data_IF_335258047907
#
_entry.id   IF_335258047907
#
_cell.length_a   1.000
_cell.length_b   1.000
_cell.length_c   1.000
_cell.angle_alpha   90.00
_cell.angle_beta   90.00
_cell.angle_gamma   90.00
#
_symmetry.space_group_name_H-M   'P 1'
#
loop_
_entity.id
_entity.type
_entity.pdbx_description
1 polymer ?
#
# COMPACT_ATOMS: atom_id res chain seq x y z
N UNK A 1 22.42 19.48 3.61
CA UNK A 1 21.54 20.27 4.59
C UNK A 1 22.04 21.85 5.06
N UNK A 2 22.97 21.65 5.16
CA UNK A 2 23.85 22.90 5.41
C UNK A 2 23.47 24.06 4.64
N UNK A 3 23.95 24.09 3.28
CA UNK A 3 23.59 24.80 2.13
C UNK A 3 22.02 25.02 1.83
N UNK A 4 21.03 23.99 2.01
CA UNK A 4 19.85 24.12 2.02
C UNK A 4 19.16 25.02 3.41
N UNK A 5 19.78 24.48 4.10
CA UNK A 5 19.74 25.42 5.65
C UNK A 5 19.79 27.17 5.64
N UNK A 6 21.49 27.61 4.73
CA UNK A 6 21.98 28.38 4.86
C UNK A 6 21.34 29.48 4.04
N UNK A 7 20.39 28.27 2.27
CA UNK A 7 19.78 29.02 1.51
C UNK A 7 18.29 29.68 1.82
N UNK A 8 17.71 28.62 2.99
CA UNK A 8 16.36 28.83 3.43
C UNK A 8 16.71 30.50 4.75
N UNK A 9 17.83 30.27 5.17
CA UNK A 9 18.06 31.22 6.44
C UNK A 9 18.44 32.82 5.95
N UNK A 10 19.21 32.97 5.03
CA UNK A 10 19.80 33.97 4.55
C UNK A 10 19.21 34.76 3.36
N UNK A 11 19.26 33.61 2.36
CA UNK A 11 18.37 34.09 0.57
C UNK A 11 16.95 34.33 1.09
N UNK A 12 16.10 33.31 1.29
CA UNK A 12 14.44 33.84 1.40
C UNK A 12 13.90 33.79 3.02
N UNK A 13 14.99 34.00 3.50
CA UNK A 13 14.28 34.28 5.09
C UNK A 13 13.05 33.95 5.53
N UNK A 14 13.25 32.44 4.92
CA UNK A 14 11.61 31.21 5.30
C UNK A 14 11.22 31.22 7.04
N UNK A 15 12.47 31.62 8.12
CA UNK A 15 12.24 31.29 9.33
C UNK A 15 11.31 32.10 9.91
N UNK A 16 10.49 31.31 10.24
CA UNK A 16 9.03 32.09 11.30
C UNK A 16 9.77 31.33 13.02
N UNK A 17 9.55 32.37 13.64
CA UNK A 17 9.53 31.87 14.79
C UNK A 17 8.24 31.57 15.55
N UNK A 18 8.22 30.25 16.26
CA UNK A 18 7.45 29.22 16.44
C UNK A 18 6.77 29.79 17.58
N UNK A 19 5.13 30.17 17.00
CA UNK A 19 3.97 30.80 17.46
C UNK A 19 3.22 29.92 17.86
N UNK A 20 3.04 29.16 19.14
CA UNK A 20 1.67 28.15 19.29
C UNK A 20 0.48 28.83 18.98
N UNK A 21 0.46 29.98 19.00
CA UNK A 21 -1.28 30.32 18.60
C UNK A 21 -1.38 30.41 17.03
N UNK A 22 -0.52 30.19 16.44
CA UNK A 22 -0.24 30.12 15.04
C UNK A 22 -0.87 28.52 14.79
N UNK A 23 0.14 28.00 15.31
CA UNK A 23 -0.24 26.00 15.41
C UNK A 23 -0.99 25.63 15.94
N UNK A 24 -1.88 26.31 16.68
CA UNK A 24 -2.79 25.52 17.05
C UNK A 24 -3.79 26.12 16.24
N UNK A 25 -4.02 27.28 15.21
CA UNK A 25 -4.74 27.63 14.42
C UNK A 25 -4.58 26.88 13.41
N UNK A 26 -3.30 26.04 12.78
CA UNK A 26 -3.46 25.47 11.63
C UNK A 26 -3.53 24.09 12.11
N UNK A 27 -4.22 23.67 13.49
CA UNK A 27 -4.21 22.43 14.15
C UNK A 27 -5.07 21.70 12.97
N UNK A 28 -6.22 22.46 12.92
CA UNK A 28 -7.39 21.92 12.55
C UNK A 28 -7.32 21.18 10.55
N UNK A 29 -6.66 22.62 9.92
CA UNK A 29 -6.10 22.01 8.29
C UNK A 29 -5.18 21.05 8.31
N UNK A 30 -4.24 21.04 8.92
CA UNK A 30 -3.09 19.88 9.46
C UNK A 30 -3.74 18.43 9.46
N UNK A 31 -4.62 18.56 10.66
CA UNK A 31 -5.24 17.55 11.16
C UNK A 31 -5.91 16.47 10.18
N UNK A 32 -6.81 17.36 8.92
CA UNK A 32 -7.85 16.64 8.13
C UNK A 32 -6.51 16.02 6.88
N UNK A 33 -5.29 16.55 7.05
CA UNK A 33 -4.43 15.72 5.87
C UNK A 33 -3.62 14.64 6.69
N UNK A 34 -3.10 15.08 7.75
CA UNK A 34 -2.14 13.94 8.77
C UNK A 34 -2.96 12.37 8.78
N UNK A 35 -4.07 13.02 9.26
CA UNK A 35 -5.16 12.02 10.14
C UNK A 35 -5.41 10.77 9.61
N UNK A 36 -5.76 10.97 8.09
CA UNK A 36 -6.37 10.20 7.02
C UNK A 36 -4.65 9.35 6.69
N UNK A 37 -3.50 9.64 6.39
CA UNK A 37 -2.40 9.57 5.97
C UNK A 37 -1.80 8.48 7.62
N UNK A 38 -2.05 8.97 8.61
CA UNK A 38 -1.41 8.11 9.76
C UNK A 38 -2.17 6.35 9.70
N UNK A 39 -3.74 6.60 9.51
CA UNK A 39 -4.12 5.96 9.48
C UNK A 39 -3.96 4.62 8.39
N UNK A 40 -3.84 5.36 7.18
CA UNK A 40 -2.87 4.86 6.15
C UNK A 40 -2.24 3.82 6.12
N UNK A 41 -0.52 4.06 6.88
CA UNK A 41 0.49 3.67 7.74
C UNK A 41 0.08 3.25 8.53
N UNK A 42 -1.03 3.19 9.31
CA UNK A 42 -0.77 2.12 10.41
C UNK A 42 -1.64 0.97 10.19
N UNK A 43 -2.07 0.77 8.57
CA UNK A 43 -2.98 -0.14 8.31
C UNK A 43 -2.03 -0.99 8.66
N UNK A 44 -1.42 -1.59 7.63
CA UNK A 44 0.21 -2.31 7.70
C UNK A 44 0.50 -2.96 9.17
N UNK A 45 0.99 -2.55 10.27
CA UNK A 45 1.14 -2.76 11.10
C UNK A 45 0.10 -3.37 12.15
N UNK A 46 -1.31 -2.82 11.83
CA UNK A 46 -2.56 -2.73 12.30
C UNK A 46 -2.69 -4.73 12.41
N UNK A 47 -2.62 -5.21 10.58
CA UNK A 47 -2.84 -6.08 9.74
C UNK A 47 -1.77 -7.14 9.98
N UNK A 48 -0.64 -6.89 10.47
CA UNK A 48 0.47 -7.85 10.59
C UNK A 48 0.46 -7.90 12.06
N UNK A 49 0.07 -7.49 13.33
CA UNK A 49 -0.09 -8.12 14.70
C UNK A 49 -1.28 -8.78 14.61
N UNK A 50 -2.59 -8.75 13.85
CA UNK A 50 -3.45 -9.71 13.97
C UNK A 50 -3.38 -10.77 13.51
N UNK A 51 -2.46 -10.84 12.05
CA UNK A 51 -1.71 -11.80 11.34
C UNK A 51 -0.67 -12.74 12.38
N UNK A 52 0.07 -12.05 12.92
CA UNK A 52 0.75 -12.51 14.06
C UNK A 52 0.47 -12.81 15.20
N UNK A 53 -0.69 -12.63 15.87
CA UNK A 53 -1.34 -13.13 17.43
C UNK A 53 -2.14 -14.23 16.37
N UNK A 54 -2.26 -14.73 15.48
CA UNK A 54 -2.84 -15.60 14.91
C UNK A 54 -2.44 -16.92 14.37
N UNK A 55 -1.12 -16.39 13.98
CA UNK A 55 0.00 -17.25 13.85
C UNK A 55 0.70 -17.79 15.17
N UNK A 56 0.99 -17.05 16.33
CA UNK A 56 1.19 -17.55 17.72
C UNK A 56 0.51 -18.57 18.57
N UNK A 57 -0.60 -18.44 18.37
CA UNK A 57 -1.30 -19.42 18.39
C UNK A 57 -1.11 -21.11 18.14
N UNK A 58 -0.44 -21.32 17.16
CA UNK A 58 0.27 -22.67 17.11
C UNK A 58 1.30 -22.71 16.83
N UNK A 59 2.47 -21.85 17.55
CA UNK A 59 3.95 -22.22 18.05
C UNK A 59 4.72 -20.97 17.68
N UNK A 60 5.56 -21.81 18.52
CA UNK A 60 6.86 -20.33 18.08
C UNK A 60 7.24 -20.71 16.85
N UNK A 61 7.64 -22.07 16.43
CA UNK A 61 8.39 -22.47 15.06
C UNK A 61 7.59 -21.57 14.25
N UNK A 62 6.28 -21.57 13.85
CA UNK A 62 5.26 -21.09 13.10
C UNK A 62 5.80 -19.20 12.91
N UNK A 63 5.91 -18.90 13.99
CA UNK A 63 6.23 -17.26 14.15
C UNK A 63 7.78 -17.17 13.93
N UNK A 64 8.74 -17.75 14.09
CA UNK A 64 9.89 -18.03 13.50
C UNK A 64 10.12 -17.65 11.68
N UNK A 65 9.25 -18.81 11.82
CA UNK A 65 9.10 -19.44 9.64
C UNK A 65 8.17 -17.65 9.12
N UNK A 66 7.27 -16.80 10.44
CA UNK A 66 6.70 -15.86 9.25
C UNK A 66 7.25 -14.46 9.47
N UNK A 67 8.71 -14.60 10.82
CA UNK A 67 9.73 -13.17 10.69
C UNK A 67 10.28 -13.88 9.61
N UNK A 68 10.44 -14.89 9.44
CA UNK A 68 11.81 -14.94 8.21
C UNK A 68 10.95 -14.40 6.42
N UNK A 69 9.67 -14.82 6.80
CA UNK A 69 8.94 -14.48 5.38
C UNK A 69 8.99 -13.12 5.44
N UNK A 70 8.33 -12.02 6.82
CA UNK A 70 8.58 -10.84 6.89
C UNK A 70 9.76 -10.01 5.95
N UNK A 71 10.98 -10.84 6.38
CA UNK A 71 12.34 -10.22 6.10
C UNK A 71 12.83 -10.35 4.45
N UNK A 72 12.28 -11.41 4.06
CA UNK A 72 12.30 -11.78 2.81
C UNK A 72 11.28 -11.06 1.62
N UNK A 73 10.19 -11.04 2.41
CA UNK A 73 9.20 -10.60 0.95
C UNK A 73 9.34 -8.86 0.58
N UNK A 74 10.03 -7.83 2.08
CA UNK A 74 9.76 -6.38 1.69
C UNK A 74 11.47 -6.17 0.18
N UNK A 75 12.38 -7.52 0.10
CA UNK A 75 13.27 -7.64 -0.36
C UNK A 75 12.63 -8.13 -2.19
N UNK A 76 12.06 -8.99 -1.70
CA UNK A 76 11.54 -9.82 -2.90
C UNK A 76 10.46 -8.87 -3.72
N UNK A 77 9.50 -7.74 -3.04
CA UNK A 77 8.70 -7.23 -3.50
C UNK A 77 8.68 -5.42 -3.71
N UNK A 78 10.15 -5.32 -3.42
CA UNK A 78 10.65 -3.75 -3.51
C UNK A 78 9.94 -3.16 -4.97
N UNK A 79 10.13 -3.73 -5.80
CA UNK A 79 9.40 -2.92 -7.32
C UNK A 79 7.95 -2.94 -6.85
N UNK A 80 7.35 -3.49 -6.45
CA UNK A 80 5.81 -3.05 -6.14
C UNK A 80 5.72 -2.05 -5.27
N UNK A 81 6.40 -2.26 -4.10
CA UNK A 81 6.29 -0.82 -3.10
C UNK A 81 6.93 0.45 -3.71
N UNK A 82 7.78 0.22 -4.97
CA UNK A 82 8.52 1.27 -5.54
C UNK A 82 7.69 2.12 -6.92
N UNK A 83 6.70 1.13 -7.47
CA UNK A 83 6.11 1.37 -8.18
C UNK A 83 4.77 2.43 -8.05
N UNK A 84 4.67 2.03 -6.44
CA UNK A 84 2.82 3.43 -6.31
C UNK A 84 4.16 4.41 -5.53
N UNK A 85 5.33 4.91 -5.81
CA UNK A 85 5.66 5.93 -5.82
C UNK A 85 6.07 6.46 -6.84
N UNK A 86 6.10 5.89 -8.02
CA UNK A 86 6.75 6.69 -9.41
C UNK A 86 5.66 6.85 -10.04
N UNK A 87 3.97 5.88 -10.00
CA UNK A 87 3.20 6.28 -10.68
C UNK A 87 2.50 7.93 -10.16
N UNK A 88 2.47 8.22 -8.67
CA UNK A 88 1.80 9.12 -8.04
C UNK A 88 2.09 10.30 -8.72
N UNK A 89 3.58 10.75 -9.19
CA UNK A 89 3.88 12.10 -9.68
C UNK A 89 3.61 12.09 -11.01
N UNK A 90 3.18 10.85 -11.91
CA UNK A 90 2.98 10.97 -13.42
C UNK A 90 1.58 11.26 -13.13
N UNK A 91 0.62 10.65 -12.65
CA UNK A 91 -0.86 11.00 -12.32
C UNK A 91 -1.09 12.40 -12.13
N UNK A 92 -0.57 12.59 -11.03
CA UNK A 92 -0.70 14.27 -10.53
C UNK A 92 -0.46 14.99 -11.64
N UNK A 93 1.10 14.94 -12.29
CA UNK A 93 1.33 15.84 -13.57
C UNK A 93 0.28 16.00 -14.41
N UNK A 94 -0.52 14.55 -14.92
CA UNK A 94 -1.69 14.43 -16.21
C UNK A 94 -2.80 15.56 -15.51
N UNK A 95 -3.23 14.83 -14.66
CA UNK A 95 -4.74 15.63 -13.73
C UNK A 95 -4.32 17.13 -13.57
N UNK A 96 -3.17 17.74 -13.25
CA UNK A 96 -3.45 19.22 -13.49
C UNK A 96 -3.34 19.40 -14.84
N UNK A 97 -2.23 18.26 -15.83
CA UNK A 97 -3.25 19.08 -17.31
C UNK A 97 -3.92 18.31 -18.19
N UNK A 98 -5.34 17.88 -16.92
CA UNK A 98 -6.48 17.59 -17.87
C UNK A 98 -6.35 16.68 -18.63
N UNK A 99 -4.84 15.28 -18.86
CA UNK A 99 -5.00 14.51 -19.52
C UNK A 99 -5.40 13.27 -19.37
N UNK A 100 -6.76 12.80 -19.11
CA UNK A 100 -7.64 11.68 -18.47
C UNK A 100 -6.79 10.84 -19.44
N UNK A 101 -6.82 10.62 -20.87
CA UNK A 101 -6.71 9.44 -21.29
C UNK A 101 -4.98 8.75 -21.05
N UNK A 102 -3.96 9.70 -20.78
CA UNK A 102 -2.73 8.75 -20.21
C UNK A 102 -2.74 8.53 -18.47
N UNK A 103 -3.78 9.42 -17.74
CA UNK A 103 -3.62 8.50 -16.39
C UNK A 103 -4.59 7.25 -16.54
N UNK A 104 -5.04 6.69 -17.40
CA UNK A 104 -5.85 5.89 -17.99
C UNK A 104 -4.64 4.46 -18.15
N UNK A 105 -3.73 4.95 -19.01
CA UNK A 105 -3.16 4.62 -19.60
C UNK A 105 -2.05 4.24 -18.34
N UNK A 106 -1.65 5.05 -18.15
CA UNK A 106 -0.62 4.77 -17.08
C UNK A 106 -0.88 3.69 -16.03
N UNK A 107 -2.42 3.52 -15.27
CA UNK A 107 -2.56 3.21 -14.32
C UNK A 107 -2.95 1.38 -15.17
N UNK A 108 -3.42 1.42 -16.51
CA UNK A 108 -3.23 0.09 -17.29
C UNK A 108 -1.66 -0.76 -17.36
N UNK A 109 -0.68 0.47 -17.63
CA UNK A 109 0.54 -0.18 -17.76
C UNK A 109 1.15 -0.68 -16.61
N UNK A 110 0.42 0.34 -15.19
CA UNK A 110 1.23 0.01 -14.05
C UNK A 110 0.65 -1.68 -13.68
N UNK A 111 -0.87 -2.01 -13.99
CA UNK A 111 -1.27 -3.33 -13.34
C UNK A 111 -0.86 -4.11 -14.26
N UNK A 112 -0.49 -3.86 -15.54
CA UNK A 112 0.23 -4.90 -16.48
C UNK A 112 1.58 -5.24 -15.53
N UNK A 113 2.31 -4.15 -15.32
CA UNK A 113 3.69 -4.22 -14.80
C UNK A 113 4.08 -5.23 -13.83
N UNK A 114 2.99 -4.69 -12.57
CA UNK A 114 3.15 -5.11 -11.69
C UNK A 114 2.86 -7.13 -11.27
N UNK A 115 1.62 -7.10 -12.23
CA UNK A 115 1.44 -8.92 -12.77
C UNK A 115 2.25 -9.31 -13.08
N UNK A 116 2.78 -8.74 -13.99
CA UNK A 116 3.62 -9.58 -14.71
C UNK A 116 5.22 -10.10 -13.90
N UNK A 117 6.25 -8.81 -13.21
CA UNK A 117 6.61 -8.63 -11.84
C UNK A 117 6.35 -9.65 -11.15
N UNK A 118 4.91 -10.08 -10.31
CA UNK A 118 4.64 -10.61 -9.17
C UNK A 118 4.47 -12.04 -9.93
N UNK A 119 3.97 -12.72 -10.76
CA UNK A 119 4.13 -13.69 -11.52
C UNK A 119 5.85 -14.59 -11.87
N UNK A 120 6.71 -13.35 -12.46
CA UNK A 120 7.98 -13.90 -12.27
C UNK A 120 8.61 -14.15 -11.37
N UNK A 121 8.36 -13.23 -10.22
CA UNK A 121 8.92 -13.23 -8.78
C UNK A 121 8.63 -14.62 -8.09
N UNK A 122 7.19 -14.82 -8.00
CA UNK A 122 6.43 -15.94 -7.53
C UNK A 122 7.21 -16.91 -8.23
N UNK A 123 7.60 -17.42 -9.67
CA UNK A 123 8.14 -18.37 -10.59
C UNK A 123 9.73 -18.44 -9.60
N UNK A 124 9.81 -17.36 -9.52
CA UNK A 124 11.52 -17.60 -9.12
C UNK A 124 11.66 -18.17 -7.53
N UNK A 125 10.67 -17.26 -6.37
CA UNK A 125 10.53 -17.63 -5.21
C UNK A 125 10.05 -19.16 -5.44
N UNK A 126 9.15 -19.74 -5.92
CA UNK A 126 8.83 -21.04 -6.13
C UNK A 126 10.11 -22.27 -6.60
N UNK A 127 11.28 -21.84 -7.18
CA UNK A 127 11.82 -22.71 -7.86
C UNK A 127 12.98 -22.33 -6.90
N UNK A 128 13.53 -21.23 -5.98
CA UNK A 128 14.02 -20.61 -4.71
C UNK A 128 13.52 -21.26 -3.34
N UNK A 129 12.29 -22.18 -2.90
CA UNK A 129 12.07 -22.30 -1.45
C UNK A 129 12.73 -23.09 -0.95
N UNK A 130 13.56 -24.24 -1.32
CA UNK A 130 14.56 -24.91 -0.53
C UNK A 130 16.05 -24.48 -0.40
N UNK A 131 15.98 -23.10 -0.95
CA UNK A 131 17.53 -22.56 -1.00
C UNK A 131 17.48 -21.81 0.33
N UNK A 132 16.35 -21.07 -0.14
CA UNK A 132 15.46 -20.15 0.88
C UNK A 132 15.42 -20.42 2.24
N UNK A 133 14.83 -21.58 2.43
CA UNK A 133 14.83 -22.71 4.19
C UNK A 133 16.13 -23.21 4.30
N UNK A 134 16.90 -23.53 3.85
CA UNK A 134 18.55 -23.67 3.99
C UNK A 134 18.94 -22.83 4.17
N UNK A 135 19.24 -21.64 3.53
CA UNK A 135 19.85 -19.72 4.22
C UNK A 135 19.24 -19.76 5.54
N UNK A 136 17.84 -20.09 5.62
CA UNK A 136 17.69 -19.60 7.20
C UNK A 136 17.63 -20.35 8.05
N UNK A 137 18.18 -21.45 7.49
CA UNK A 137 18.17 -22.61 8.78
C UNK A 137 16.74 -23.14 9.14
N UNK A 138 16.39 -22.86 8.47
CA UNK A 138 14.09 -23.49 8.75
C UNK A 138 14.07 -24.64 8.85
N UNK A 139 13.25 -25.13 10.02
CA UNK A 139 13.13 -26.75 10.37
C UNK A 139 11.31 -27.05 10.47
N UNK A 140 11.07 -28.12 10.66
CA UNK A 140 9.82 -28.27 10.20
C UNK A 140 8.61 -27.25 10.30
N UNK A 141 7.74 -27.10 11.12
CA UNK A 141 6.64 -26.00 10.76
C UNK A 141 6.88 -24.74 10.13
N UNK A 142 8.25 -24.05 10.81
CA UNK A 142 8.97 -22.92 10.02
C UNK A 142 9.28 -22.71 8.67
N UNK A 143 9.71 -24.25 8.41
CA UNK A 143 10.08 -24.47 6.98
C UNK A 143 8.99 -24.95 5.93
N UNK A 144 7.53 -25.04 6.50
CA UNK A 144 6.62 -25.57 5.18
C UNK A 144 5.60 -24.25 5.51
N UNK A 145 6.16 -23.77 6.44
CA UNK A 145 5.68 -22.09 6.47
C UNK A 145 5.98 -21.15 5.43
N UNK A 146 6.76 -21.12 4.58
CA UNK A 146 7.83 -20.91 4.01
C UNK A 146 7.43 -21.22 2.71
N UNK A 147 7.92 -22.15 2.73
CA UNK A 147 7.38 -23.60 1.42
C UNK A 147 5.31 -22.91 0.78
N UNK A 148 4.24 -22.94 1.87
CA UNK A 148 3.79 -22.52 1.74
C UNK A 148 3.11 -20.77 0.69
N UNK A 149 4.54 -19.99 1.89
CA UNK A 149 4.57 -18.67 0.99
C UNK A 149 5.08 -18.80 -0.20
N UNK A 150 6.04 -19.40 -0.70
CA UNK A 150 6.40 -19.43 -1.89
C UNK A 150 6.03 -19.95 -2.99
N UNK A 151 4.88 -20.95 -2.47
CA UNK A 151 4.18 -21.97 -3.57
C UNK A 151 2.84 -21.55 -3.72
N UNK A 152 2.47 -20.99 -2.69
CA UNK A 152 0.57 -19.98 -3.03
C UNK A 152 0.79 -18.82 -2.55
N UNK A 153 1.38 -18.36 -1.51
CA UNK A 153 0.53 -16.62 -1.17
C UNK A 153 1.80 -15.69 -2.00
N UNK A 154 2.88 -16.02 -2.31
CA UNK A 154 3.23 -15.39 -2.99
C UNK A 154 2.92 -14.81 -5.02
N UNK A 155 2.41 -15.25 -5.37
CA UNK A 155 1.88 -14.76 -6.62
C UNK A 155 0.08 -14.18 -5.98
N UNK A 156 0.15 -14.17 -5.20
CA UNK A 156 -1.55 -13.39 -4.27
C UNK A 156 -0.43 -11.56 -4.28
N UNK A 157 0.82 -11.87 -4.44
CA UNK A 157 1.13 -10.46 -4.10
C UNK A 157 0.70 -9.14 -5.50
N UNK A 158 0.61 -9.74 -6.87
CA UNK A 158 -0.32 -9.63 -7.69
C UNK A 158 -1.24 -8.33 -6.90
N UNK A 159 -2.24 -9.05 -6.51
CA UNK A 159 -3.63 -7.80 -6.04
C UNK A 159 -3.29 -6.80 -4.79
N UNK A 160 -1.79 -7.19 -3.90
CA UNK A 160 -1.29 -5.99 -3.36
C UNK A 160 -1.04 -5.36 -4.01
N UNK A 161 -0.42 -5.37 -5.49
CA UNK A 161 -0.13 -4.56 -6.13
C UNK A 161 -0.95 -3.39 -7.19
N UNK A 162 -1.97 -4.43 -7.22
CA UNK A 162 -3.35 -3.79 -7.59
C UNK A 162 -4.10 -2.78 -6.71
N UNK A 163 -3.97 -3.26 -5.55
CA UNK A 163 -4.75 -2.39 -4.43
C UNK A 163 -3.49 -1.15 -3.93
N UNK A 164 -2.02 -1.58 -4.02
CA UNK A 164 -1.13 0.22 -4.27
C UNK A 164 -1.58 1.10 -5.53
N UNK A 165 -1.58 0.96 -7.04
CA UNK A 165 -1.86 1.09 -7.76
C UNK A 165 -3.33 1.88 -8.02
N UNK A 166 -4.12 1.03 -7.16
CA UNK A 166 -5.68 2.30 -7.08
C UNK A 166 -5.35 3.47 -6.04
N UNK A 167 -4.11 3.09 -4.46
CA UNK A 167 -4.31 4.03 -3.68
C UNK A 167 -2.70 4.65 -3.98
N UNK A 168 -2.25 4.95 -5.41
CA UNK A 168 -1.64 5.92 -5.91
C UNK A 168 -2.65 7.02 -7.10
N UNK A 169 -3.65 5.97 -7.53
CA UNK A 169 -4.89 6.91 -7.82
C UNK A 169 -5.65 7.56 -7.55
N UNK A 170 -6.34 7.46 -6.87
CA UNK A 170 -6.85 7.91 -5.45
C UNK A 170 -6.35 8.90 -4.67
N UNK A 171 -4.57 9.01 -4.53
CA UNK A 171 -4.00 9.81 -3.27
C UNK A 171 -3.79 10.88 -4.31
N UNK A 172 -3.75 10.95 -5.45
CA UNK A 172 -3.01 11.82 -6.46
C UNK A 172 -4.53 12.69 -7.64
N UNK A 173 -5.08 11.89 -7.32
CA UNK A 173 -7.01 12.36 -7.83
C UNK A 173 -7.65 13.20 -6.81
N UNK A 174 -6.93 14.01 -5.45
CA UNK A 174 -8.06 14.30 -4.49
C UNK A 174 -8.26 13.46 -3.95
N UNK A 175 -8.46 12.47 -4.18
CA UNK A 175 -9.33 11.56 -2.71
C UNK A 175 -8.61 10.27 -2.13
N UNK A 176 -7.47 11.00 -1.15
CA UNK A 176 -6.50 9.89 -0.27
C UNK A 176 -7.80 9.46 0.66
N UNK A 177 -8.56 9.82 1.03
CA UNK A 177 -9.47 8.67 2.32
C UNK A 177 -10.26 7.70 1.64
N UNK A 178 -10.59 7.63 0.19
CA UNK A 178 -10.81 6.28 -0.23
C UNK A 178 -9.85 5.51 -0.66
N UNK A 179 -8.29 6.23 -0.17
CA UNK A 179 -7.23 4.97 0.00
C UNK A 179 -7.11 4.26 1.47
N UNK A 180 -6.84 5.72 2.66
CA UNK A 180 -7.43 4.89 3.74
C UNK A 180 -8.48 4.23 4.23
N UNK A 181 -9.68 4.14 3.65
CA UNK A 181 -11.12 3.56 3.90
C UNK A 181 -10.38 1.76 3.59
N UNK A 182 -9.84 1.79 2.11
CA UNK A 182 -9.13 0.65 1.30
C UNK A 182 -8.46 -0.32 2.47
N UNK A 183 -7.09 0.51 2.74
CA UNK A 183 -6.75 -0.05 3.32
C UNK A 183 -6.37 -0.55 5.03
N UNK A 184 -7.27 0.28 5.48
CA UNK A 184 -8.01 0.12 6.85
C UNK A 184 -8.87 -1.51 6.56
N UNK A 185 -9.76 -1.20 5.90
CA UNK A 185 -10.92 -2.15 5.49
C UNK A 185 -9.74 -3.71 5.37
N UNK A 186 -8.60 -3.77 4.05
CA UNK A 186 -7.97 -4.70 3.83
C UNK A 186 -7.26 -5.49 5.52
N UNK A 187 -6.25 -4.31 6.24
CA UNK A 187 -6.31 -4.49 7.33
C UNK A 187 -7.17 -5.00 8.42
N UNK A 188 -8.57 -4.94 8.58
CA UNK A 188 -9.50 -5.84 9.78
C UNK A 188 -10.04 -6.36 8.76
N UNK A 189 -11.42 -5.69 8.19
CA UNK A 189 -12.54 -6.67 7.41
C UNK A 189 -12.02 -7.98 6.29
N UNK A 190 -10.79 -7.73 5.99
CA UNK A 190 -10.18 -7.92 4.71
C UNK A 190 -9.25 -9.10 5.45
N UNK A 191 -8.57 -8.81 6.60
CA UNK A 191 -7.44 -9.57 7.45
C UNK A 191 -7.89 -10.78 8.36
N UNK A 192 -9.34 -9.86 9.47
CA UNK A 192 -9.97 -10.67 10.40
C UNK A 192 -10.63 -12.33 10.38
N UNK A 193 -11.46 -12.16 9.48
CA UNK A 193 -12.71 -12.98 8.97
C UNK A 193 -11.89 -14.17 8.58
N UNK A 194 -11.07 -13.86 7.36
CA UNK A 194 -9.95 -14.93 6.51
C UNK A 194 -9.12 -15.34 7.30
N UNK A 195 -8.10 -14.77 7.84
CA UNK A 195 -7.22 -15.44 9.12
C UNK A 195 -7.91 -16.14 9.89
N UNK A 196 -8.76 -16.03 10.69
CA UNK A 196 -9.41 -16.56 11.44
C UNK A 196 -10.18 -18.09 10.77
N UNK A 197 -10.83 -17.84 10.45
CA UNK A 197 -11.04 -19.10 9.34
C UNK A 197 -9.78 -19.80 8.94
N UNK A 198 -9.11 -19.19 8.15
CA UNK A 198 -7.88 -20.22 7.64
C UNK A 198 -7.42 -20.22 8.52
N UNK A 199 -7.14 -20.64 10.05
CA UNK A 199 -6.58 -21.12 11.04
C UNK A 199 -7.47 -22.03 11.78
N UNK A 200 -8.55 -21.98 11.51
CA UNK A 200 -9.53 -22.90 11.94
C UNK A 200 -9.45 -23.85 11.10
N UNK A 201 -9.15 -24.20 9.58
CA UNK A 201 -9.19 -24.94 8.81
C UNK A 201 -7.54 -25.75 8.52
N UNK A 202 -6.64 -24.71 8.67
CA UNK A 202 -5.59 -24.66 7.86
C UNK A 202 -4.34 -24.87 9.07
N UNK A 203 -4.66 -24.57 10.26
CA UNK A 203 -3.72 -24.13 10.93
C UNK A 203 -2.86 -22.68 10.55
N UNK A 204 -1.66 -22.76 10.93
CA UNK A 204 -1.01 -21.46 10.60
C UNK A 204 -0.96 -21.05 9.10
N UNK A 205 -0.66 -22.77 8.47
CA UNK A 205 -0.48 -22.15 7.16
C UNK A 205 -1.94 -21.59 6.45
N UNK A 206 -2.97 -21.97 6.79
CA UNK A 206 -4.63 -21.78 6.52
C UNK A 206 -4.44 -19.70 7.37
N UNK A 207 -3.75 -19.43 7.84
CA UNK A 207 -3.81 -18.03 8.46
C UNK A 207 -2.93 -17.70 7.21
N UNK A 208 -2.06 -17.77 6.88
CA UNK A 208 -1.22 -16.64 5.52
C UNK A 208 -2.17 -17.31 4.43
N UNK A 209 -2.42 -18.27 4.14
CA UNK A 209 -4.07 -18.23 2.98
C UNK A 209 -5.05 -16.98 3.14
N UNK A 210 -5.30 -17.26 4.34
CA UNK A 210 -7.03 -16.14 4.58
C UNK A 210 -6.31 -14.89 4.44
N UNK A 211 -4.93 -14.50 4.93
CA UNK A 211 -4.39 -13.04 4.82
C UNK A 211 -4.57 -13.04 3.34
N UNK A 212 -3.75 -13.78 2.38
CA UNK A 212 -3.62 -13.76 1.23
C UNK A 212 -4.98 -13.28 0.44
N UNK A 213 -6.17 -14.22 1.00
CA UNK A 213 -7.56 -14.00 0.11
C UNK A 213 -7.96 -12.73 0.70
N UNK A 214 -7.75 -12.54 2.08
CA UNK A 214 -8.40 -10.64 2.10
C UNK A 214 -7.67 -9.58 1.34
N UNK A 215 -6.38 -9.91 1.27
CA UNK A 215 -5.59 -8.65 0.30
C UNK A 215 -6.13 -8.97 -1.47
N UNK A 216 -6.65 -10.33 -1.97
CA UNK A 216 -6.86 -10.46 -2.86
C UNK A 216 -8.55 -10.04 -2.69
N UNK A 217 -9.48 -10.22 -2.33
CA UNK A 217 -10.92 -9.17 -2.08
C UNK A 217 -10.47 -7.65 -2.14
N UNK A 218 -9.38 -7.10 -1.11
CA UNK A 218 -9.65 -5.71 -1.49
C UNK A 218 -8.40 -5.51 -2.25
N UNK A 219 -7.97 -6.01 -2.81
CA UNK A 219 -7.42 -5.97 -4.24
C UNK A 219 -7.59 -5.58 -5.76
N UNK A 220 -8.81 -6.60 -5.60
CA UNK A 220 -10.27 -6.50 -6.39
C UNK A 220 -11.39 -5.32 -6.38
N UNK A 221 -11.34 -5.18 -5.15
CA UNK A 221 -12.35 -4.22 -5.16
C UNK A 221 -11.27 -2.59 -5.54
N UNK A 222 -9.99 -2.26 -4.70
CA UNK A 222 -9.48 -1.29 -5.14
C UNK A 222 -9.39 -0.99 -7.00
N UNK A 223 -9.38 -1.88 -7.62
CA UNK A 223 -9.37 -1.65 -9.36
C UNK A 223 -10.59 -1.79 -9.40
N UNK A 224 -12.32 -2.42 -9.56
CA UNK A 224 -13.41 -2.25 -9.45
C UNK A 224 -13.68 -0.72 -8.79
N UNK A 225 -13.35 -0.52 -7.73
CA UNK A 225 -13.60 1.28 -7.57
C UNK A 225 -12.99 2.27 -8.23
N UNK A 226 -11.69 2.64 -7.98
CA UNK A 226 -11.10 3.53 -9.35
C UNK A 226 -11.51 3.26 -10.69
N UNK A 227 -11.87 1.87 -11.29
CA UNK A 227 -12.50 1.74 -12.55
C UNK A 227 -13.61 2.86 -12.45
N UNK A 228 -14.73 2.13 -11.78
CA UNK A 228 -15.87 2.49 -11.63
C UNK A 228 -15.85 4.20 -11.65
N UNK A 229 -15.28 4.60 -10.61
CA UNK A 229 -15.08 6.31 -10.04
C UNK A 229 -14.24 6.72 -11.04
N UNK A 230 -13.48 6.31 -11.99
CA UNK A 230 -12.66 7.18 -13.11
C UNK A 230 -13.69 7.27 -14.08
N UNK A 231 -14.79 6.13 -14.76
CA UNK A 231 -15.10 7.03 -15.31
C UNK A 231 -16.45 7.91 -15.45
N UNK A 232 -16.41 8.22 -13.87
CA UNK A 232 -16.97 9.40 -12.98
C UNK A 232 -16.46 10.89 -13.46
N UNK A 233 -14.86 10.36 -13.10
CA UNK A 233 -14.27 11.26 -13.15
C UNK A 233 -13.63 12.22 -14.69
N UNK A 234 -13.99 11.41 -15.23
CA UNK A 234 -13.30 11.64 -16.67
C UNK A 234 -14.89 12.43 -17.54
N UNK A 235 -16.20 12.46 -16.48
CA UNK A 235 -17.13 12.80 -16.99
C UNK A 235 -17.04 14.64 -17.51
N UNK A 236 -17.90 15.59 -18.17
CA UNK A 236 -17.59 16.47 -18.90
C UNK A 236 -17.11 17.58 -18.20
N UNK A 237 -15.82 17.82 -18.03
CA UNK A 237 -15.21 18.92 -17.20
C UNK A 237 -15.99 20.40 -17.58
N UNK A 238 -17.21 20.43 -17.32
CA UNK A 238 -17.48 21.79 -17.49
C UNK A 238 -16.97 22.43 -16.57
N UNK A 239 -15.60 23.11 -17.02
CA UNK A 239 -14.74 24.42 -16.51
C UNK A 239 -15.35 25.17 -15.49
N UNK A 240 -14.33 24.26 -14.39
CA UNK A 240 -14.57 25.06 -13.01
C UNK A 240 -13.50 25.77 -12.88
N UNK A 241 -13.32 27.14 -13.43
CA UNK A 241 -12.73 27.76 -13.63
C UNK A 241 -11.07 28.15 -13.41
N UNK A 242 -10.11 27.99 -13.09
CA UNK A 242 -8.71 28.28 -13.21
C UNK A 242 -9.03 29.08 -11.65
N UNK A 243 -9.70 29.83 -11.39
CA UNK A 243 -10.12 31.08 -10.66
C UNK A 243 -10.26 30.28 -9.05
N UNK A 244 -11.04 29.36 -9.46
CA UNK A 244 -11.47 28.63 -7.83
C UNK A 244 -10.45 27.51 -6.79
N UNK A 245 -9.24 27.71 -7.73
CA UNK A 245 -7.97 26.54 -7.08
C UNK A 245 -6.98 27.38 -6.57
N UNK A 246 -6.78 28.97 -6.78
CA UNK A 246 -5.99 30.13 -6.30
C UNK A 246 -6.86 30.47 -5.23
N UNK A 247 -7.93 30.51 -4.94
CA UNK A 247 -8.78 31.46 -4.08
C UNK A 247 -8.65 30.62 -3.06
N UNK A 248 -8.60 29.21 -2.74
CA UNK A 248 -8.38 28.71 -1.77
C UNK A 248 -7.11 28.12 -0.88
N UNK A 249 -6.14 29.05 -1.29
CA UNK A 249 -5.00 28.66 -0.72
C UNK A 249 -4.50 29.98 -0.04
N UNK A 250 -5.27 31.01 -0.37
CA UNK A 250 -4.44 32.62 0.40
C UNK A 250 -6.29 32.77 1.19
N UNK A 251 -6.92 32.05 1.67
CA UNK A 251 -8.38 32.42 2.75
C UNK A 251 -7.80 31.16 3.59
#
# INVERSE_FOLDING_TARGET
MIYSLHAVIVHHNLIARPQLGAFFRSLATISAIAFPAILTNTATPIGNAIVTSQIAQFGESYVAGYAVIGRIMPVTFALVFSLSGAIGPIIGQNFGAGRWDRISRSLSDALIFVSLYCVLVSAILWFLQDHLIALFSLQGDAATLLSVFCSYVAITFIFNGALFVSNAAFNNLNRPTWSTALNMGKATLGTIPFVWLGGLWGGASGVLIGQAIGGMVFGCLGVCWYGDKYCVWRGPMNVVSSKTCLSQVYR
#
